data_IF_128164476476
#
_entry.id   IF_128164476476
#
_cell.length_a   1.000
_cell.length_b   1.000
_cell.length_c   1.000
_cell.angle_alpha   90.00
_cell.angle_beta   90.00
_cell.angle_gamma   90.00
#
_symmetry.space_group_name_H-M   'P 1'
#
loop_
_entity.id
_entity.type
_entity.pdbx_description
1 polymer ?
#
# COMPACT_ATOMS: atom_id res chain seq x y z
N UNK A 1 18.99 2.88 3.62
CA UNK A 1 19.14 1.74 3.90
C UNK A 1 17.09 1.69 3.98
N UNK A 2 16.53 0.87 3.15
CA UNK A 2 14.95 0.34 3.31
C UNK A 2 15.08 -0.83 4.23
N UNK A 3 13.97 -0.47 5.12
CA UNK A 3 13.65 -1.81 5.96
C UNK A 3 12.13 -1.96 6.34
N UNK A 4 11.67 -3.00 5.38
CA UNK A 4 10.12 -3.30 5.18
C UNK A 4 9.80 -3.67 6.68
N UNK A 5 10.45 -3.96 7.46
CA UNK A 5 10.09 -4.35 9.12
C UNK A 5 9.83 -3.09 9.71
N UNK A 6 10.79 -2.30 9.54
CA UNK A 6 10.76 -1.20 10.64
C UNK A 6 9.75 -0.30 10.34
N UNK A 7 9.07 -0.15 8.66
CA UNK A 7 8.09 0.60 8.25
C UNK A 7 6.60 -0.31 8.32
N UNK A 8 6.39 -1.71 8.25
CA UNK A 8 5.43 -2.39 8.83
C UNK A 8 4.56 -1.71 10.02
N UNK A 9 5.62 -2.01 11.25
CA UNK A 9 5.56 -1.66 12.79
C UNK A 9 5.02 -0.16 12.78
N UNK A 10 4.82 0.18 12.07
CA UNK A 10 4.87 2.08 11.70
C UNK A 10 3.49 2.08 11.38
N UNK A 11 2.70 1.28 10.36
CA UNK A 11 1.71 1.53 9.86
C UNK A 11 0.35 1.36 11.06
N UNK A 12 -0.82 1.83 10.83
CA UNK A 12 -1.81 1.98 11.59
C UNK A 12 -2.19 0.86 11.07
N UNK A 13 -3.31 -0.10 12.15
CA UNK A 13 -4.19 -1.19 11.50
C UNK A 13 -4.61 -0.71 10.49
N UNK A 14 -4.82 0.39 10.10
CA UNK A 14 -6.41 0.82 8.45
C UNK A 14 -4.92 0.49 7.48
N UNK A 15 -3.82 1.17 7.74
CA UNK A 15 -3.30 1.27 6.62
C UNK A 15 -2.20 -0.06 6.15
N UNK A 16 -2.30 -1.11 7.60
CA UNK A 16 -1.80 -2.41 6.95
C UNK A 16 -3.11 -3.20 6.02
N UNK A 17 -3.94 -3.00 6.47
CA UNK A 17 -5.40 -3.75 6.07
C UNK A 17 -5.38 -2.98 4.82
N UNK A 18 -5.28 -1.64 4.35
CA UNK A 18 -5.17 -1.47 2.79
C UNK A 18 -3.78 -2.23 1.96
N UNK A 19 -2.78 -1.73 2.39
CA UNK A 19 -1.53 -2.64 1.59
C UNK A 19 -2.08 -4.07 1.48
N UNK A 20 -2.39 -4.91 2.36
CA UNK A 20 -3.08 -6.26 1.95
C UNK A 20 -4.19 -6.18 1.38
N UNK A 21 -4.99 -5.67 1.38
CA UNK A 21 -6.13 -5.49 0.04
C UNK A 21 -5.58 -5.14 -1.13
N UNK A 22 -4.41 -4.20 -1.45
CA UNK A 22 -3.80 -4.02 -2.64
C UNK A 22 -3.30 -5.35 -3.08
N UNK A 23 -2.24 -5.25 -2.01
CA UNK A 23 -1.25 -6.91 -2.55
C UNK A 23 -2.09 -8.02 -3.05
N UNK A 24 -3.44 -9.00 -2.12
CA UNK A 24 -4.49 -9.45 -2.50
C UNK A 24 -5.04 -8.96 -3.88
N UNK A 25 -5.29 -8.10 -4.41
CA UNK A 25 -6.26 -7.29 -5.39
C UNK A 25 -5.72 -8.10 -6.84
N UNK A 26 -4.33 -8.40 -6.66
CA UNK A 26 -3.45 -8.24 -7.99
C UNK A 26 -3.90 -7.70 -9.10
N UNK A 27 -4.19 -6.36 -8.79
CA UNK A 27 -4.64 -5.41 -9.73
C UNK A 27 -5.02 -3.66 -9.02
N UNK A 28 -5.01 -2.84 -9.92
CA UNK A 28 -5.18 -1.30 -9.24
C UNK A 28 -6.46 -1.25 -8.61
N UNK A 29 -6.78 -0.80 -7.01
CA UNK A 29 -7.84 -0.52 -6.66
C UNK A 29 -8.39 1.11 -6.65
N UNK A 30 -9.95 1.46 -6.20
CA UNK A 30 -9.84 3.07 -6.20
C UNK A 30 -8.82 3.81 -5.07
N UNK A 31 -8.50 4.89 -5.37
CA UNK A 31 -7.39 5.63 -4.90
C UNK A 31 -8.39 6.15 -2.83
N UNK A 32 -7.97 6.06 -2.14
CA UNK A 32 -9.01 6.06 -0.96
C UNK A 32 -8.21 7.05 0.00
N UNK A 33 -8.58 7.78 0.60
CA UNK A 33 -7.89 8.59 1.77
C UNK A 33 -6.89 8.06 2.41
N UNK A 34 -6.91 6.96 2.80
CA UNK A 34 -5.77 6.12 3.71
C UNK A 34 -4.43 5.86 2.73
N UNK A 35 -4.99 6.20 1.54
CA UNK A 35 -3.83 5.71 0.33
C UNK A 35 -2.89 7.01 0.46
N UNK A 36 -3.34 8.20 0.81
CA UNK A 36 -2.54 9.25 0.57
C UNK A 36 -1.19 9.52 1.98
N UNK A 37 -1.33 8.69 2.93
CA UNK A 37 -0.31 8.70 3.88
C UNK A 37 0.78 7.16 3.22
N UNK A 38 0.12 6.04 2.77
CA UNK A 38 0.86 4.91 1.80
C UNK A 38 1.56 5.64 1.22
N UNK A 39 1.29 6.61 0.08
CA UNK A 39 1.82 7.30 -1.37
C UNK A 39 2.70 8.10 -0.54
N UNK A 40 2.81 8.73 0.75
CA UNK A 40 3.70 9.66 0.76
C UNK A 40 4.92 8.68 1.46
N UNK A 41 4.97 7.08 1.69
CA UNK A 41 5.95 6.60 2.49
C UNK A 41 6.74 5.61 1.10
N UNK A 42 5.98 5.87 0.08
CA UNK A 42 6.85 5.31 -1.64
C UNK A 42 6.20 3.70 -1.64
N UNK A 43 4.89 3.88 -0.32
CA UNK A 43 4.79 1.94 -0.72
C UNK A 43 3.37 2.17 -2.01
N UNK A 44 2.36 3.08 -2.26
CA UNK A 44 1.75 2.38 -3.43
C UNK A 44 2.24 4.11 -4.66
N UNK A 45 1.46 3.58 -5.88
CA UNK A 45 1.42 5.05 -6.65
C UNK A 45 0.28 5.49 -7.11
N UNK A 46 -0.32 6.20 -7.41
CA UNK A 46 -1.58 7.10 -7.49
C UNK A 46 -1.24 7.37 -9.19
N UNK A 47 -2.66 7.03 -9.94
CA UNK A 47 -2.93 7.05 -11.38
C UNK A 47 -3.74 8.13 -11.34
N UNK A 48 -3.84 8.39 -12.38
CA UNK A 48 -5.64 9.20 -12.67
C UNK A 48 -5.78 8.98 -14.24
N UNK A 49 -6.88 7.99 -14.48
CA UNK A 49 -7.21 7.38 -15.49
C UNK A 49 -8.19 8.84 -16.55
N UNK A 50 -8.46 8.18 -17.90
CA UNK A 50 -8.90 9.06 -18.85
C UNK A 50 -10.55 9.38 -17.85
N UNK A 51 -11.05 9.52 -17.07
CA UNK A 51 -12.56 9.53 -16.41
C UNK A 51 -12.32 10.41 -15.36
N UNK A 52 -11.22 11.09 -15.33
CA UNK A 52 -10.46 11.58 -13.52
C UNK A 52 -10.89 10.62 -12.68
N UNK A 53 -11.07 9.22 -12.74
CA UNK A 53 -10.95 8.26 -11.54
C UNK A 53 -9.61 8.20 -11.03
N UNK A 54 -9.50 8.15 -9.88
CA UNK A 54 -8.27 8.10 -9.53
C UNK A 54 -7.65 6.70 -8.44
N UNK A 55 -7.21 5.51 -9.65
CA UNK A 55 -6.56 4.72 -8.83
C UNK A 55 -5.20 4.42 -8.00
N UNK A 56 -4.60 3.53 -7.43
CA UNK A 56 -3.97 2.86 -6.84
C UNK A 56 -3.18 1.67 -6.99
N UNK A 57 -1.88 1.61 -7.45
CA UNK A 57 -1.26 0.24 -7.05
C UNK A 57 -0.23 0.46 -6.45
N UNK A 58 0.29 -1.18 -6.01
CA UNK A 58 1.66 -0.77 -5.29
C UNK A 58 2.93 -1.21 -5.71
N UNK A 59 3.49 -0.47 -5.39
CA UNK A 59 5.20 -0.55 -5.83
C UNK A 59 5.92 -1.65 -4.87
N UNK A 60 6.82 -1.87 -5.81
CA UNK A 60 7.68 -3.00 -5.21
C UNK A 60 7.85 -2.94 -3.36
N UNK A 61 8.63 -1.58 -2.99
CA UNK A 61 8.28 -1.33 -1.48
C UNK A 61 7.41 -1.53 -0.96
N UNK A 62 6.14 -1.58 -1.26
CA UNK A 62 5.11 -2.25 -1.01
C UNK A 62 4.79 -3.19 -0.68
N UNK A 63 4.85 -3.46 -1.62
CA UNK A 63 4.90 -5.24 -2.13
C UNK A 63 5.49 -6.16 -0.44
N UNK A 64 6.66 -5.53 -0.26
CA UNK A 64 7.71 -5.92 0.51
C UNK A 64 7.01 -5.88 2.08
N UNK A 65 6.93 -4.15 1.98
CA UNK A 65 6.05 -4.37 3.51
C UNK A 65 4.82 -5.37 3.41
N UNK A 66 3.60 -5.18 2.66
CA UNK A 66 2.70 -6.04 2.57
C UNK A 66 3.10 -7.49 2.90
N UNK A 67 4.43 -8.31 2.55
CA UNK A 67 5.00 -9.79 2.58
C UNK A 67 4.93 -9.95 4.15
N UNK A 68 5.79 -8.89 4.92
CA UNK A 68 5.99 -8.67 6.42
C UNK A 68 4.87 -8.59 7.43
N UNK A 69 4.08 -7.93 6.87
CA UNK A 69 2.53 -7.49 7.16
C UNK A 69 1.96 -9.40 7.29
N UNK A 70 1.65 -10.24 6.52
CA UNK A 70 1.03 -11.00 6.32
C UNK A 70 2.14 -12.28 6.60
N UNK A 71 2.93 -12.37 6.45
CA UNK A 71 4.12 -13.57 7.13
C UNK A 71 4.24 -13.24 8.51
N UNK A 72 4.04 -11.79 9.06
CA UNK A 72 4.06 -12.35 10.67
C UNK A 72 2.78 -11.78 11.27
N UNK A 73 1.79 -11.70 10.72
CA UNK A 73 0.07 -11.49 11.49
C UNK A 73 -0.06 -10.22 11.90
N UNK A 74 0.82 -9.26 11.60
CA UNK A 74 0.50 -8.11 11.64
C UNK A 74 -0.51 -7.13 11.41
#
# INVERSE_FOLDING_TARGET
>A
MFDPTYLAERLSGPKKRRLCELAHAGQSLPFKRTDNALQAFGLIERYTGVTDDAFTELTSKGMEVAQVIVGRGL
#
